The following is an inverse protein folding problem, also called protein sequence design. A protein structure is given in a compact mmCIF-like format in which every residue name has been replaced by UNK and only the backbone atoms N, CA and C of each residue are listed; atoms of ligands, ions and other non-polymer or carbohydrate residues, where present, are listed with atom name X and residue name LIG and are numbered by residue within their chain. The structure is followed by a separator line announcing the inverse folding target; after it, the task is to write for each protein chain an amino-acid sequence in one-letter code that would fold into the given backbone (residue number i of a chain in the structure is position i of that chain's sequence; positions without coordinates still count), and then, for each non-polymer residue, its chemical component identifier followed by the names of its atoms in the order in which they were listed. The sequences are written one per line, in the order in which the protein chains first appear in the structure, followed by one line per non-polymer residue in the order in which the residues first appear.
data_IF_232468433779
#
_entry.id   IF_232468433779
#
_cell.length_a   1.000
_cell.length_b   1.000
_cell.length_c   1.000
_cell.angle_alpha   90.00
_cell.angle_beta   90.00
_cell.angle_gamma   90.00
#
_symmetry.space_group_name_H-M   'P 1'
#
loop_
_entity.id
_entity.type
_entity.pdbx_description
1 polymer ?
#
# COMPACT_ATOMS: atom_id res chain seq x y z
N UNK A 1 50.69 2.25 -22.73
CA UNK A 1 49.22 0.95 -22.55
C UNK A 1 48.76 2.46 -21.36
N UNK A 2 47.32 2.82 -21.60
CA UNK A 2 46.60 3.93 -20.59
C UNK A 2 45.24 2.77 -20.46
N UNK A 3 45.63 2.22 -19.01
CA UNK A 3 43.79 1.70 -18.71
C UNK A 3 43.00 2.92 -18.43
N UNK A 4 41.80 3.31 -19.08
CA UNK A 4 40.76 3.44 -19.00
C UNK A 4 40.50 3.19 -17.83
N UNK A 5 40.29 3.75 -16.42
CA UNK A 5 39.43 3.23 -15.47
C UNK A 5 37.64 4.03 -15.68
N UNK A 6 36.83 2.13 -16.09
CA UNK A 6 35.55 2.54 -15.86
C UNK A 6 35.13 2.67 -14.63
N UNK A 7 34.46 4.60 -14.96
CA UNK A 7 33.84 4.71 -13.79
C UNK A 7 32.55 3.84 -13.69
N UNK A 8 32.60 2.78 -12.72
CA UNK A 8 31.15 2.07 -11.99
C UNK A 8 30.47 3.13 -11.63
N UNK A 9 28.83 3.24 -12.59
CA UNK A 9 27.98 4.22 -12.69
C UNK A 9 27.43 3.78 -11.44
N UNK A 10 27.42 4.22 -10.02
CA UNK A 10 26.66 3.56 -8.57
C UNK A 10 25.67 3.61 -9.00
N UNK A 11 23.86 2.70 -9.14
CA UNK A 11 22.98 2.75 -8.94
C UNK A 11 22.25 3.59 -8.44
N UNK A 12 21.63 4.84 -9.45
CA UNK A 12 21.31 6.14 -8.29
C UNK A 12 20.24 5.51 -7.66
N UNK A 13 20.20 5.54 -6.37
CA UNK A 13 18.83 5.39 -5.22
C UNK A 13 17.88 5.63 -5.33
N UNK A 14 17.07 5.20 -6.05
CA UNK A 14 15.88 5.19 -6.55
C UNK A 14 15.13 5.27 -5.43
N UNK A 15 14.70 6.96 -4.85
CA UNK A 15 13.61 6.91 -3.57
C UNK A 15 12.21 6.64 -4.19
N UNK A 16 11.53 5.53 -3.15
CA UNK A 16 10.20 5.24 -4.11
C UNK A 16 9.01 6.35 -3.51
N UNK A 17 8.60 6.93 -3.96
CA UNK A 17 7.77 7.90 -3.93
C UNK A 17 6.05 7.69 -4.38
N UNK A 18 5.08 8.03 -3.67
CA UNK A 18 3.80 7.86 -4.36
C UNK A 18 3.40 9.18 -4.44
N UNK A 19 3.01 9.40 -5.47
CA UNK A 19 1.90 11.14 -6.18
C UNK A 19 1.34 10.87 -6.59
N UNK A 20 -0.17 11.67 -6.42
CA UNK A 20 -0.96 11.06 -6.80
C UNK A 20 -1.73 12.79 -7.88
N UNK A 21 -1.80 12.43 -9.31
CA UNK A 21 -2.24 13.46 -10.07
C UNK A 21 -4.10 14.03 -10.31
N UNK A 22 -4.60 14.90 -9.59
CA UNK A 22 -5.86 15.17 -10.16
C UNK A 22 -5.93 16.31 -11.36
N UNK A 23 -6.81 16.11 -12.53
CA UNK A 23 -7.49 16.20 -13.71
C UNK A 23 -8.37 16.83 -13.08
N UNK A 24 -8.90 18.11 -13.49
CA UNK A 24 -10.53 18.59 -13.96
C UNK A 24 -10.45 18.68 -15.34
N UNK A 25 -11.17 18.19 -15.87
CA UNK A 25 -11.54 18.44 -17.42
C UNK A 25 -13.17 19.45 -17.94
N UNK A 26 -13.36 20.03 -18.96
CA UNK A 26 -14.50 20.23 -19.05
C UNK A 26 -14.77 19.20 -19.56
N UNK A 27 -16.95 19.43 -20.33
CA UNK A 27 -17.29 18.62 -20.93
C UNK A 27 -17.13 18.28 -22.55
N UNK A 28 -16.05 19.48 -22.88
CA UNK A 28 -15.02 18.68 -24.32
C UNK A 28 -13.72 18.23 -24.28
N UNK A 29 -13.51 17.64 -22.92
CA UNK A 29 -12.22 16.63 -22.09
C UNK A 29 -10.51 17.56 -22.44
N UNK A 30 -11.32 19.33 -22.24
CA UNK A 30 -9.67 19.62 -22.15
C UNK A 30 -9.75 19.65 -20.66
N UNK A 31 -8.10 19.59 -20.20
CA UNK A 31 -8.18 20.14 -18.68
C UNK A 31 -7.92 21.35 -18.61
N UNK A 32 -8.85 22.01 -17.54
CA UNK A 32 -9.43 23.03 -16.89
C UNK A 32 -8.10 23.10 -15.63
N UNK A 33 -7.38 21.80 -14.84
CA UNK A 33 -6.96 22.19 -13.91
C UNK A 33 -6.19 20.84 -13.53
N UNK A 34 -5.10 20.77 -13.14
CA UNK A 34 -4.01 19.60 -12.81
C UNK A 34 -3.52 20.07 -11.65
N UNK A 35 -3.67 19.54 -10.57
CA UNK A 35 -2.53 19.44 -9.20
C UNK A 35 -2.06 18.23 -9.52
N UNK A 36 -0.86 18.03 -8.84
CA UNK A 36 0.13 17.05 -8.78
C UNK A 36 -0.01 16.97 -7.27
N UNK A 37 0.58 15.96 -6.08
CA UNK A 37 0.79 15.88 -4.97
C UNK A 37 1.77 14.67 -4.35
N UNK A 38 2.37 14.73 -3.53
CA UNK A 38 2.51 13.43 -2.59
C UNK A 38 1.57 12.40 -1.92
N UNK A 39 1.53 11.75 -2.17
CA UNK A 39 0.31 11.05 -1.17
C UNK A 39 0.93 10.72 -0.01
N UNK A 40 -0.09 11.32 0.82
CA UNK A 40 0.33 10.63 2.25
C UNK A 40 -1.12 9.98 3.15
N UNK A 41 -1.91 9.43 1.95
CA UNK A 41 -3.15 8.68 2.48
C UNK A 41 -3.01 7.63 3.20
N UNK A 42 -1.41 7.00 2.92
CA UNK A 42 -0.96 5.57 3.30
C UNK A 42 0.41 5.62 3.52
N UNK A 43 0.56 4.63 4.46
CA UNK A 43 2.03 4.53 5.08
C UNK A 43 2.77 3.57 3.91
N UNK A 44 3.83 4.03 4.39
CA UNK A 44 5.27 3.33 3.19
C UNK A 44 4.71 1.61 3.01
N UNK A 45 4.43 1.37 4.21
CA UNK A 45 4.58 -0.20 3.77
C UNK A 45 3.30 -0.60 2.79
N UNK A 46 2.27 0.03 3.00
CA UNK A 46 1.43 0.39 1.92
C UNK A 46 1.68 -0.11 0.67
N UNK A 47 2.20 1.43 0.35
CA UNK A 47 2.61 2.18 -1.07
C UNK A 47 3.84 0.88 -1.90
N UNK A 48 4.65 0.15 -0.72
CA UNK A 48 5.41 -0.51 -1.12
C UNK A 48 4.83 -2.14 -1.27
N UNK A 49 3.72 -2.35 -0.85
CA UNK A 49 2.92 -3.78 -1.45
C UNK A 49 2.64 -3.35 -2.93
N UNK A 50 1.58 -2.40 -2.86
CA UNK A 50 1.45 -2.29 -4.57
C UNK A 50 2.63 -1.38 -5.45
N UNK A 51 3.39 -1.16 -4.99
CA UNK A 51 4.99 -1.31 -5.82
C UNK A 51 5.43 -2.33 -6.12
N UNK A 52 5.44 -3.66 -5.29
CA UNK A 52 5.80 -4.45 -5.48
C UNK A 52 4.68 -5.55 -6.47
N UNK A 53 4.03 -5.87 -6.40
CA UNK A 53 2.71 -6.14 -7.64
C UNK A 53 2.93 -5.45 -8.62
N UNK A 54 2.87 -3.92 -8.69
CA UNK A 54 3.33 -3.54 -10.10
C UNK A 54 4.36 -3.33 -10.64
N UNK A 55 5.43 -3.84 -10.22
CA UNK A 55 6.97 -4.19 -10.31
C UNK A 55 7.50 -5.55 -10.45
N UNK A 56 5.82 -6.34 -10.32
CA UNK A 56 6.33 -7.87 -10.68
C UNK A 56 7.75 -7.92 -9.78
N UNK A 57 7.85 -7.80 -8.82
CA UNK A 57 9.42 -7.78 -8.09
C UNK A 57 9.16 -8.16 -6.96
N UNK A 58 9.84 -9.07 -6.26
CA UNK A 58 9.95 -9.14 -4.61
C UNK A 58 11.17 -8.30 -4.47
N UNK A 59 9.88 -7.64 -2.89
CA UNK A 59 11.13 -6.82 -2.30
C UNK A 59 10.98 -6.80 -0.95
N UNK A 60 11.43 -6.26 0.05
CA UNK A 60 11.65 -6.11 1.71
C UNK A 60 10.50 -5.28 1.84
N UNK A 61 9.73 -5.55 3.16
CA UNK A 61 8.97 -4.85 3.72
C UNK A 61 9.04 -5.22 5.51
N UNK A 62 8.52 -4.12 5.84
CA UNK A 62 8.75 -4.40 7.46
C UNK A 62 7.58 -4.89 7.60
N UNK A 63 7.62 -6.02 8.99
CA UNK A 63 6.29 -6.66 9.74
C UNK A 63 6.15 -5.72 10.46
N UNK A 64 4.78 -5.64 11.30
CA UNK A 64 3.93 -5.35 12.61
C UNK A 64 4.49 -5.85 13.90
N UNK A 65 5.47 -6.95 13.66
CA UNK A 65 6.19 -6.98 14.19
C UNK A 65 7.93 -6.72 14.61
N UNK A 66 8.11 -5.50 13.55
CA UNK A 66 9.06 -4.75 13.66
C UNK A 66 10.32 -5.58 13.06
N UNK A 67 9.95 -7.14 12.28
CA UNK A 67 10.88 -7.88 11.31
C UNK A 67 10.74 -7.75 9.90
N UNK A 68 11.81 -7.38 9.07
CA UNK A 68 11.67 -7.48 7.45
C UNK A 68 11.51 -8.86 7.02
N UNK A 69 10.53 -8.51 6.36
CA UNK A 69 10.04 -9.56 5.07
C UNK A 69 10.00 -9.53 3.75
N UNK A 70 10.75 -10.86 2.88
CA UNK A 70 10.92 -10.47 1.83
C UNK A 70 9.43 -10.93 0.85
N UNK A 71 8.42 -9.87 0.89
CA UNK A 71 7.35 -10.01 0.18
C UNK A 71 7.19 -10.48 -1.42
N UNK A 72 7.05 -11.88 -1.58
CA UNK A 72 6.52 -11.70 -3.15
C UNK A 72 5.29 -11.06 -3.84
N UNK A 73 5.98 -11.09 -5.11
CA UNK A 73 5.12 -10.55 -6.01
C UNK A 73 3.84 -11.12 -6.40
N UNK A 74 3.76 -12.46 -6.08
CA UNK A 74 2.35 -12.70 -5.99
C UNK A 74 1.85 -13.11 -4.76
N UNK A 75 1.56 -12.50 -4.21
CA UNK A 75 1.39 -12.62 -2.71
C UNK A 75 0.03 -12.09 -2.80
N UNK A 76 -0.66 -12.47 -1.92
CA UNK A 76 -2.63 -12.10 -2.28
C UNK A 76 -2.40 -11.30 -0.92
N UNK A 77 -1.79 -9.70 -0.88
CA UNK A 77 -1.31 -8.82 0.10
C UNK A 77 -2.46 -8.08 0.72
N UNK A 78 -4.09 -8.27 -0.07
CA UNK A 78 -5.38 -7.83 0.15
C UNK A 78 -6.29 -9.56 0.37
N UNK A 79 -6.08 -10.27 0.70
CA UNK A 79 -6.33 -11.17 1.34
C UNK A 79 -6.72 -11.42 2.49
N UNK A 80 -7.96 -11.36 3.32
CA UNK A 80 -8.74 -11.12 4.25
C UNK A 80 -9.17 -12.37 4.71
N UNK A 81 -8.77 -13.57 5.11
CA UNK A 81 -9.11 -14.59 5.59
C UNK A 81 -9.19 -14.86 7.25
N UNK A 82 -9.11 -14.19 8.08
CA UNK A 82 -8.71 -14.03 9.29
C UNK A 82 -10.08 -14.48 10.28
N UNK A 83 -9.56 -15.72 10.59
CA UNK A 83 -10.41 -16.30 11.88
C UNK A 83 -10.62 -15.49 12.80
N UNK A 84 -12.07 -15.82 13.49
CA UNK A 84 -12.56 -15.19 14.93
C UNK A 84 -11.49 -14.98 15.94
N UNK A 85 -11.65 -13.60 16.20
CA UNK A 85 -10.58 -13.62 17.53
C UNK A 85 -9.29 -13.44 16.98
N UNK A 86 -9.23 -13.29 15.87
CA UNK A 86 -7.41 -13.32 14.88
C UNK A 86 -6.86 -11.87 14.67
N UNK A 87 -5.75 -11.62 15.25
CA UNK A 87 -4.87 -10.72 15.17
C UNK A 87 -4.67 -10.25 13.94
N UNK A 88 -4.80 -11.18 12.66
CA UNK A 88 -4.18 -10.82 11.34
C UNK A 88 -5.60 -10.23 10.40
N UNK A 89 -5.67 -9.32 9.57
CA UNK A 89 -6.38 -8.77 8.61
C UNK A 89 -6.77 -7.00 8.94
N UNK A 90 -7.81 -6.82 8.64
CA UNK A 90 -8.28 -5.58 9.49
C UNK A 90 -8.42 -5.50 10.99
N UNK A 91 -7.43 -4.52 11.69
CA UNK A 91 -7.36 -4.48 13.20
C UNK A 91 -7.65 -2.86 13.56
N UNK A 92 -8.02 -2.88 14.24
CA UNK A 92 -8.65 -1.51 15.45
C UNK A 92 -7.50 -1.16 16.23
N UNK A 93 -6.79 -0.10 16.37
CA UNK A 93 -5.60 0.60 17.18
C UNK A 93 -5.92 1.76 17.93
N UNK A 94 -5.32 2.16 18.92
CA UNK A 94 -5.49 3.32 20.11
C UNK A 94 -4.07 3.69 19.83
N UNK A 95 -3.65 5.11 20.06
CA UNK A 95 -2.62 5.87 20.54
C UNK A 95 -2.57 7.17 20.13
N UNK A 96 -1.33 7.80 21.08
CA UNK A 96 -1.49 9.03 20.67
C UNK A 96 -0.50 9.58 19.93
N UNK A 97 0.33 8.46 19.98
CA UNK A 97 1.15 9.00 18.61
C UNK A 97 1.12 9.41 16.95
N UNK A 98 2.12 10.40 16.79
CA UNK A 98 1.83 10.92 15.58
C UNK A 98 2.04 10.61 14.44
N UNK A 99 0.89 10.17 13.54
CA UNK A 99 1.27 9.22 12.37
C UNK A 99 2.32 9.55 11.73
N UNK A 100 3.14 8.80 11.75
CA UNK A 100 4.40 8.93 10.84
C UNK A 100 4.14 7.73 9.41
N UNK A 101 4.83 8.29 7.87
CA UNK A 101 5.15 7.62 6.99
C UNK A 101 5.49 6.24 7.24
N UNK A 102 6.51 6.35 7.98
CA UNK A 102 7.23 4.94 8.41
C UNK A 102 6.61 4.08 9.37
N UNK A 103 5.45 4.15 9.88
CA UNK A 103 4.63 3.62 10.84
C UNK A 103 4.56 2.26 9.88
N UNK A 104 4.55 1.17 10.51
CA UNK A 104 4.26 -0.14 10.81
C UNK A 104 3.92 -0.76 11.42
N UNK A 105 3.62 -0.10 12.58
CA UNK A 105 2.25 -0.97 13.55
C UNK A 105 1.04 -0.09 14.50
N UNK A 106 0.58 0.01 14.67
CA UNK A 106 -0.88 -0.14 15.82
C UNK A 106 0.43 0.32 17.11
N UNK A 107 0.20 1.23 17.84
CA UNK A 107 0.50 2.04 19.41
C UNK A 107 0.21 0.40 20.05
N UNK A 108 -1.26 0.77 19.99
CA UNK A 108 -1.59 -0.67 21.20
C UNK A 108 -3.08 -1.17 20.20
N UNK A 109 -2.70 -2.14 20.35
CA UNK A 109 -4.06 -3.26 19.49
C UNK A 109 -5.30 -2.93 20.24
N UNK A 110 -6.37 -2.87 19.85
CA UNK A 110 -7.96 -3.32 20.26
C UNK A 110 -7.98 -4.81 20.25
N UNK A 111 -8.72 -5.50 21.22
CA UNK A 111 -8.22 -7.03 21.70
C UNK A 111 -9.46 -7.47 20.85
N UNK A 112 -9.93 -8.60 20.57
CA UNK A 112 -11.13 -9.44 20.63
C UNK A 112 -11.69 -9.07 22.20
N UNK A 113 -13.12 -8.69 21.98
CA UNK A 113 -13.29 -8.90 23.61
C UNK A 113 -14.95 -7.98 23.44
N UNK A 114 -15.40 -7.63 24.54
CA UNK A 114 -16.78 -7.04 24.84
C UNK A 114 -16.54 -5.62 26.12
N UNK A 115 -15.03 -5.73 26.36
CA UNK A 115 -14.50 -4.73 27.79
C UNK A 115 -14.51 -3.15 26.77
N UNK A 116 -14.25 -2.11 27.45
CA UNK A 116 -13.38 -1.28 27.22
C UNK A 116 -12.27 -1.42 26.25
N UNK A 117 -12.28 -0.37 24.84
CA UNK A 117 -11.33 -0.32 24.15
C UNK A 117 -10.75 -1.83 23.31
N UNK A 118 -12.29 -2.81 23.45
CA UNK A 118 -12.29 -4.14 22.69
C UNK A 118 -12.91 -4.15 22.23
N UNK A 119 -13.18 -5.11 20.68
CA UNK A 119 -13.64 -5.09 19.34
C UNK A 119 -14.33 -6.72 19.12
N UNK A 120 -15.52 -6.49 19.01
CA UNK A 120 -15.63 -8.45 18.19
C UNK A 120 -15.45 -8.73 17.16
N UNK A 121 -14.31 -9.27 17.08
CA UNK A 121 -13.45 -9.20 15.55
C UNK A 121 -14.46 -11.03 15.48
N UNK A 122 -15.04 -10.80 14.46
CA UNK A 122 -15.98 -11.83 13.75
C UNK A 122 -15.01 -12.13 12.54
N UNK A 123 -15.46 -13.16 12.49
CA UNK A 123 -14.83 -14.47 11.20
C UNK A 123 -15.38 -13.03 10.11
N UNK A 124 -14.59 -12.60 9.19
CA UNK A 124 -15.32 -12.16 7.49
C UNK A 124 -13.90 -13.14 6.35
N UNK A 125 -14.95 -13.00 5.50
CA UNK A 125 -14.40 -13.39 4.62
C UNK A 125 -15.16 -13.10 2.95
N UNK A 126 -14.00 -12.67 2.12
CA UNK A 126 -14.37 -11.93 0.40
C UNK A 126 -14.53 -13.32 -0.28
N UNK A 127 -15.57 -13.45 -0.32
CA UNK A 127 -16.00 -14.52 -1.54
C UNK A 127 -15.35 -14.75 -3.15
N UNK A 128 -15.79 -13.22 -3.44
CA UNK A 128 -15.69 -12.90 -4.71
C UNK A 128 -14.74 -11.12 -5.12
N UNK A 129 -13.82 -10.93 -5.79
CA UNK A 129 -13.58 -9.69 -6.63
C UNK A 129 -14.05 -9.49 -7.76
N UNK A 130 -15.20 -8.77 -8.32
CA UNK A 130 -15.37 -8.49 -9.65
C UNK A 130 -14.75 -6.89 -10.00
N UNK A 131 -13.75 -7.08 -10.76
CA UNK A 131 -12.85 -5.77 -11.81
C UNK A 131 -13.57 -5.66 -13.19
N UNK A 132 -14.57 -5.11 -13.36
CA UNK A 132 -14.88 -4.68 -14.50
C UNK A 132 -14.27 -3.45 -15.09
N UNK A 133 -13.61 -3.25 -15.96
CA UNK A 133 -13.50 -2.41 -16.66
C UNK A 133 -14.14 -1.92 -17.88
N UNK A 134 -14.66 -0.79 -17.83
CA UNK A 134 -16.07 -0.24 -18.87
C UNK A 134 -15.37 -0.22 -20.70
N UNK A 135 -15.87 -1.63 -21.43
CA UNK A 135 -15.66 -1.21 -22.36
C UNK A 135 -15.79 0.42 -23.18
N UNK A 136 -15.04 1.33 -23.49
CA UNK A 136 -15.13 2.49 -24.28
C UNK A 136 -15.93 1.51 -25.67
N UNK A 137 -17.16 1.92 -25.68
CA UNK A 137 -17.74 1.48 -27.40
C UNK A 137 -16.97 2.67 -27.42
N UNK A 138 -16.33 2.73 -28.92
CA UNK A 138 -16.25 3.65 -29.59
C UNK A 138 -17.65 4.22 -30.58
N UNK A 139 -18.11 5.14 -30.30
CA UNK A 139 -18.96 5.48 -31.42
C UNK A 139 -18.91 5.27 -33.00
N UNK A 140 -19.18 4.93 -33.71
CA UNK A 140 -18.99 5.15 -34.96
C UNK A 140 -19.37 6.03 -35.89
#
# INVERSE_FOLDING_TARGET
KQEKKQKQVQPKKVEESLSYTVEVRDKEGKVIQRISAPSRSYVKAWNQILNIHAAQATKQVIRTDGTPYNLPKGNKSLNINAGVGSLFGIVVGKGTTAVSIDDYALESICVEGTGTDEFNYQGFYISRFYLTVPLMAEAV
#
